data_IF_674002508840
#
_entry.id   IF_674002508840
#
_cell.length_a   1.000
_cell.length_b   1.000
_cell.length_c   1.000
_cell.angle_alpha   90.00
_cell.angle_beta   90.00
_cell.angle_gamma   90.00
#
_symmetry.space_group_name_H-M   'P 1'
#
loop_
_entity.id
_entity.type
_entity.pdbx_description
1 polymer ?
#
# COMPACT_ATOMS: atom_id res chain seq x y z
N UNK A 1 -28.44 -9.11 -9.83
CA UNK A 1 -27.05 -8.28 -9.40
C UNK A 1 -26.18 -8.86 -10.46
N UNK A 2 -26.04 -8.72 -11.49
CA UNK A 2 -24.73 -8.98 -12.34
C UNK A 2 -24.71 -8.69 -14.05
N UNK A 3 -24.36 -7.57 -13.92
CA UNK A 3 -24.19 -6.95 -15.01
C UNK A 3 -23.00 -5.67 -14.71
N UNK A 4 -23.11 -4.74 -13.92
CA UNK A 4 -22.25 -3.62 -13.29
C UNK A 4 -21.08 -4.32 -12.17
N UNK A 5 -20.92 -5.93 -12.05
CA UNK A 5 -20.02 -6.45 -11.49
C UNK A 5 -19.29 -6.96 -12.74
N UNK A 6 -19.57 -7.39 -13.88
CA UNK A 6 -19.00 -7.77 -14.76
C UNK A 6 -18.32 -6.73 -15.48
N UNK A 7 -18.59 -5.26 -15.47
CA UNK A 7 -17.81 -4.56 -16.35
C UNK A 7 -16.92 -3.94 -15.17
N UNK A 8 -17.07 -3.72 -14.10
CA UNK A 8 -15.63 -3.48 -13.29
C UNK A 8 -14.84 -4.28 -13.32
N UNK A 9 -14.93 -5.68 -13.74
CA UNK A 9 -14.21 -6.82 -13.69
C UNK A 9 -13.03 -6.83 -14.63
N UNK A 10 -13.76 -6.20 -15.77
CA UNK A 10 -12.93 -6.12 -17.21
C UNK A 10 -12.21 -4.67 -17.43
N UNK A 11 -12.79 -3.58 -16.67
CA UNK A 11 -12.04 -2.23 -16.99
C UNK A 11 -11.00 -2.21 -15.89
N UNK A 12 -10.44 -2.79 -14.92
CA UNK A 12 -9.47 -2.70 -14.11
C UNK A 12 -8.01 -3.90 -14.73
N UNK A 13 -8.25 -4.40 -15.74
CA UNK A 13 -7.26 -5.55 -16.16
C UNK A 13 -6.23 -4.57 -17.47
N UNK A 14 -6.59 -3.02 -17.61
CA UNK A 14 -5.82 -2.27 -18.36
C UNK A 14 -4.79 -1.78 -18.09
N UNK A 15 -4.43 -1.43 -16.64
CA UNK A 15 -3.65 0.17 -16.07
C UNK A 15 -2.10 -0.76 -15.90
N UNK A 16 -2.22 -2.05 -15.49
CA UNK A 16 -0.57 -2.97 -15.21
C UNK A 16 -0.12 -3.46 -16.01
N UNK A 17 0.91 -3.48 -16.90
CA UNK A 17 1.71 -4.02 -18.08
C UNK A 17 1.86 -5.37 -17.67
N UNK A 18 1.85 -6.03 -18.86
CA UNK A 18 2.15 -7.70 -18.54
C UNK A 18 3.66 -8.16 -17.86
N UNK A 19 4.27 -7.35 -17.87
CA UNK A 19 5.27 -7.35 -16.83
C UNK A 19 5.34 -7.40 -15.64
N UNK A 20 4.42 -6.54 -14.75
CA UNK A 20 4.09 -5.75 -13.64
C UNK A 20 3.18 -6.87 -12.97
N UNK A 21 2.57 -7.57 -13.58
CA UNK A 21 1.22 -8.54 -13.27
C UNK A 21 1.87 -10.13 -13.36
N UNK A 22 2.97 -10.41 -14.12
CA UNK A 22 3.54 -11.46 -13.80
C UNK A 22 4.71 -11.24 -12.63
N UNK A 23 5.13 -9.84 -11.87
CA UNK A 23 5.72 -9.88 -11.38
C UNK A 23 5.39 -9.90 -9.69
N UNK A 24 4.30 -9.56 -10.11
CA UNK A 24 3.52 -9.03 -8.79
C UNK A 24 2.70 -10.51 -8.78
N UNK A 25 2.43 -11.18 -9.72
CA UNK A 25 1.85 -12.65 -9.14
C UNK A 25 2.85 -13.81 -8.81
N UNK A 26 4.09 -13.73 -8.65
CA UNK A 26 5.15 -14.09 -8.06
C UNK A 26 5.46 -13.75 -6.93
N UNK A 27 5.25 -12.66 -6.30
CA UNK A 27 5.84 -12.48 -5.19
C UNK A 27 5.30 -13.02 -3.95
N UNK A 28 5.87 -13.62 -2.90
CA UNK A 28 5.32 -14.02 -1.62
C UNK A 28 4.76 -13.27 -0.69
N UNK A 29 3.58 -13.71 -0.22
CA UNK A 29 2.90 -13.62 1.01
C UNK A 29 2.68 -14.68 1.71
N UNK A 30 3.24 -14.37 2.86
CA UNK A 30 3.01 -15.53 3.94
C UNK A 30 1.62 -16.14 4.53
N UNK A 31 1.50 -17.05 4.07
CA UNK A 31 -0.16 -17.67 4.84
C UNK A 31 -0.38 -16.95 6.23
N UNK A 32 0.74 -16.76 7.32
CA UNK A 32 0.51 -16.31 8.15
C UNK A 32 1.57 -15.48 8.59
N UNK A 33 1.22 -13.73 8.81
CA UNK A 33 2.02 -12.78 9.10
C UNK A 33 2.02 -12.92 10.53
N UNK A 34 3.37 -12.61 10.60
CA UNK A 34 3.82 -12.59 12.29
C UNK A 34 4.25 -10.97 12.67
N UNK A 35 3.24 -10.26 13.60
CA UNK A 35 3.35 -9.21 14.31
C UNK A 35 4.10 -8.75 15.50
N UNK A 36 5.54 -8.17 14.94
CA UNK A 36 6.22 -8.12 15.88
C UNK A 36 6.24 -6.90 17.20
N UNK A 37 5.38 -6.59 16.66
CA UNK A 37 5.04 -5.45 17.98
C UNK A 37 4.21 -5.76 18.94
N UNK A 38 3.34 -6.61 18.55
CA UNK A 38 1.88 -7.45 18.96
C UNK A 38 2.20 -7.40 20.77
N UNK A 39 1.93 -6.72 21.78
CA UNK A 39 1.55 -6.91 23.14
C UNK A 39 0.83 -8.62 23.08
N UNK A 40 0.50 -8.74 24.42
CA UNK A 40 0.14 -9.82 25.59
C UNK A 40 -1.39 -9.99 25.40
N UNK A 41 -1.90 -8.69 24.51
CA UNK A 41 -3.51 -8.69 24.44
C UNK A 41 -3.72 -8.90 22.84
N UNK A 42 -2.94 -8.93 21.87
CA UNK A 42 -3.33 -8.48 20.71
C UNK A 42 -2.63 -9.60 20.14
N UNK A 43 -3.40 -10.05 18.74
CA UNK A 43 -2.83 -10.98 17.99
C UNK A 43 -1.60 -11.24 17.23
N UNK A 44 -0.99 -12.42 17.78
CA UNK A 44 0.40 -12.13 16.87
C UNK A 44 0.47 -12.81 15.63
N UNK A 45 -0.21 -12.97 15.26
CA UNK A 45 -0.73 -13.27 13.58
C UNK A 45 -1.57 -12.82 13.18
N UNK A 46 -1.51 -12.87 11.74
CA UNK A 46 -2.89 -12.13 10.83
C UNK A 46 -2.56 -13.42 9.73
N UNK A 47 -3.81 -13.97 9.38
CA UNK A 47 -4.03 -14.93 8.54
C UNK A 47 -4.22 -14.11 7.35
N UNK A 48 -3.39 -14.27 5.96
CA UNK A 48 -3.80 -13.55 5.39
C UNK A 48 -4.22 -14.59 3.60
N UNK A 49 -4.35 -15.45 3.94
CA UNK A 49 -4.97 -16.85 2.63
C UNK A 49 -6.28 -15.82 2.40
N UNK A 50 -7.08 -15.70 2.97
CA UNK A 50 -8.21 -14.54 2.58
C UNK A 50 -8.46 -13.05 2.01
N UNK A 51 -9.15 -13.28 1.27
CA UNK A 51 -9.46 -11.75 1.25
C UNK A 51 -9.54 -10.32 2.43
N UNK A 52 -9.86 -11.24 3.68
CA UNK A 52 -10.33 -10.23 4.74
C UNK A 52 -9.08 -10.61 5.83
N UNK A 53 -8.51 -10.12 6.21
CA UNK A 53 -7.88 -9.91 7.37
C UNK A 53 -8.51 -9.32 8.63
N UNK A 54 -8.83 -9.93 9.61
CA UNK A 54 -9.47 -9.47 10.80
C UNK A 54 -8.72 -9.86 12.24
N UNK A 55 -8.29 -8.96 12.70
CA UNK A 55 -6.95 -9.30 13.93
C UNK A 55 -7.59 -8.04 15.46
N UNK A 56 -7.26 -8.69 16.20
CA UNK A 56 -7.45 -7.56 17.16
C UNK A 56 -5.48 -7.14 17.64
N UNK A 57 -6.04 -5.41 17.73
CA UNK A 57 -4.30 -5.02 18.06
C UNK A 57 -4.65 -3.36 18.99
N UNK A 58 -3.66 -3.43 19.94
CA UNK A 58 -3.95 -1.94 20.52
C UNK A 58 -5.18 -2.04 21.40
N UNK A 59 -5.81 -2.92 21.58
CA UNK A 59 -7.50 -2.88 21.85
C UNK A 59 -8.81 -2.54 21.09
N UNK A 60 -8.25 -2.55 19.73
CA UNK A 60 -8.80 -2.35 18.95
C UNK A 60 -9.02 -3.67 17.86
N UNK A 61 -10.36 -3.87 17.38
CA UNK A 61 -10.29 -4.51 16.23
C UNK A 61 -10.29 -4.41 15.14
N UNK A 62 -9.26 -4.92 13.80
CA UNK A 62 -9.15 -4.23 12.68
C UNK A 62 -9.47 -5.38 11.92
N UNK A 63 -9.72 -4.18 11.03
CA UNK A 63 -10.31 -5.03 9.89
C UNK A 63 -9.82 -3.99 8.49
N UNK A 64 -9.35 -4.78 7.35
CA UNK A 64 -8.47 -4.95 6.11
C UNK A 64 -9.58 -6.30 5.02
N UNK A 65 -10.10 -5.42 4.34
CA UNK A 65 -10.92 -6.21 3.49
C UNK A 65 -10.67 -5.56 2.05
N UNK A 66 -10.10 -6.45 1.03
CA UNK A 66 -9.96 -6.67 -0.18
C UNK A 66 -10.52 -7.05 -1.27
N UNK A 67 -11.42 -5.93 -1.64
CA UNK A 67 -12.32 -6.05 -2.25
C UNK A 67 -12.19 -5.88 -4.23
N UNK A 68 -11.41 -5.64 -4.46
CA UNK A 68 -10.54 -5.09 -5.54
C UNK A 68 -10.86 -6.43 -6.83
N UNK A 69 -10.08 -6.11 -7.82
CA UNK A 69 -9.35 -7.09 -8.76
C UNK A 69 -8.51 -7.75 -8.18
N UNK A 70 -8.00 -9.01 -8.59
CA UNK A 70 -6.97 -9.94 -8.09
C UNK A 70 -5.67 -9.62 -8.17
N UNK A 71 -4.99 -8.37 -9.50
CA UNK A 71 -4.06 -7.93 -8.99
C UNK A 71 -3.83 -6.72 -8.07
N UNK A 72 -4.66 -5.95 -8.42
CA UNK A 72 -4.90 -5.13 -7.33
C UNK A 72 -4.60 -5.56 -5.52
N UNK A 73 -5.71 -6.59 -5.32
CA UNK A 73 -5.55 -7.46 -4.25
C UNK A 73 -4.56 -7.56 -3.67
N UNK A 74 -3.86 -8.07 -4.93
CA UNK A 74 -2.46 -8.84 -4.40
C UNK A 74 -1.53 -8.16 -3.95
N UNK A 75 -1.53 -7.24 -4.92
CA UNK A 75 -0.51 -5.40 -5.08
C UNK A 75 -0.68 -4.91 -3.26
N UNK A 76 -1.71 -4.36 -3.13
CA UNK A 76 -2.15 -4.16 -2.08
C UNK A 76 -1.91 -5.21 -0.39
N UNK A 77 -2.20 -6.73 -0.80
CA UNK A 77 -1.99 -7.21 0.28
C UNK A 77 -0.25 -7.37 0.50
N UNK A 78 0.49 -7.01 -0.38
CA UNK A 78 2.02 -7.56 -1.07
C UNK A 78 2.22 -6.00 0.44
N UNK A 79 1.55 -4.80 -0.31
CA UNK A 79 1.99 -3.68 0.39
C UNK A 79 1.75 -3.97 1.66
N UNK A 80 0.54 -3.82 2.52
CA UNK A 80 -0.23 -4.21 3.66
C UNK A 80 0.76 -5.38 4.70
N UNK A 81 1.55 -6.36 4.23
CA UNK A 81 1.79 -7.60 4.66
C UNK A 81 3.55 -6.84 4.89
N UNK A 82 3.99 -5.90 3.76
CA UNK A 82 5.00 -5.49 4.10
C UNK A 82 5.28 -4.48 5.29
N UNK A 83 3.75 -3.65 5.67
CA UNK A 83 3.94 -2.57 6.53
C UNK A 83 3.62 -2.98 7.58
N UNK A 84 2.51 -4.55 7.85
CA UNK A 84 2.58 -5.29 8.91
C UNK A 84 3.47 -5.79 9.90
N UNK A 85 4.88 -5.97 8.75
CA UNK A 85 6.48 -6.24 9.04
C UNK A 85 7.22 -5.66 9.83
N UNK A 86 7.17 -4.10 9.28
CA UNK A 86 8.51 -3.07 9.79
C UNK A 86 7.37 -2.08 10.69
N UNK A 87 5.97 -1.67 10.94
CA UNK A 87 5.40 -0.63 11.08
C UNK A 87 4.55 -0.81 11.68
N UNK A 88 3.52 -0.07 12.32
CA UNK A 88 2.21 -0.40 13.46
C UNK A 88 1.15 -1.29 12.57
N UNK A 89 0.79 -2.14 12.81
CA UNK A 89 0.02 -3.53 12.26
C UNK A 89 -1.74 -2.52 12.74
N UNK A 90 -1.74 -1.75 13.43
CA UNK A 90 -3.05 -0.83 13.92
C UNK A 90 -3.62 -0.17 12.21
N UNK A 91 -2.82 -0.04 11.76
CA UNK A 91 -2.95 0.99 10.52
C UNK A 91 -3.10 0.34 9.15
N UNK A 92 -3.03 -0.74 9.15
CA UNK A 92 -3.00 -1.67 8.18
C UNK A 92 -4.39 -1.00 7.09
N UNK A 93 -5.91 -1.25 7.79
CA UNK A 93 -7.04 -0.60 6.93
C UNK A 93 -6.86 0.63 6.64
N UNK A 94 -6.30 1.81 6.92
CA UNK A 94 -5.91 2.98 6.73
C UNK A 94 -4.88 3.13 5.23
N UNK A 95 -3.88 2.04 5.53
CA UNK A 95 -2.77 1.46 4.30
C UNK A 95 -3.95 1.25 2.80
N UNK A 96 -4.44 0.11 3.38
CA UNK A 96 -5.39 -0.46 2.45
C UNK A 96 -6.62 0.53 1.82
N UNK A 97 -6.69 1.70 2.70
CA UNK A 97 -7.74 2.03 1.81
C UNK A 97 -6.86 3.77 0.86
N UNK A 98 -5.48 4.03 1.64
CA UNK A 98 -4.53 5.09 0.78
C UNK A 98 -4.35 4.75 -0.67
N UNK A 99 -4.36 3.17 -0.72
CA UNK A 99 -3.34 2.65 -1.81
C UNK A 99 -4.95 2.00 -2.82
N UNK A 100 -5.91 1.99 -2.00
CA UNK A 100 -7.27 1.94 -2.98
C UNK A 100 -7.49 3.49 -3.45
N UNK A 101 -7.62 4.64 -2.96
CA UNK A 101 -7.62 5.84 -3.55
C UNK A 101 -6.42 6.28 -4.34
N UNK A 102 -5.11 5.80 -4.12
CA UNK A 102 -4.24 5.83 -5.82
C UNK A 102 -4.38 4.79 -6.67
N UNK A 103 -4.69 3.67 -6.61
CA UNK A 103 -5.07 2.44 -7.38
C UNK A 103 -6.11 3.72 -8.31
N UNK A 104 -7.40 3.67 -7.78
CA UNK A 104 -8.08 4.46 -8.29
C UNK A 104 -7.99 5.90 -9.20
N UNK A 105 -6.96 6.25 -8.78
CA UNK A 105 -6.10 7.61 -9.40
C UNK A 105 -5.65 6.93 -10.98
N UNK A 106 -4.80 5.94 -10.76
CA UNK A 106 -4.31 5.32 -12.26
C UNK A 106 -5.24 4.59 -12.55
N UNK A 107 -6.36 4.05 -12.89
CA UNK A 107 -7.19 3.37 -13.10
C UNK A 107 -8.05 4.92 -13.89
N UNK A 108 -8.28 6.08 -13.08
CA UNK A 108 -8.63 7.25 -14.29
C UNK A 108 -7.66 8.04 -15.22
N UNK A 109 -6.56 8.10 -15.33
CA UNK A 109 -5.35 8.09 -16.14
C UNK A 109 -4.93 7.07 -16.79
N UNK A 110 -5.78 5.60 -16.77
CA UNK A 110 -5.34 4.42 -17.27
C UNK A 110 -3.97 3.83 -17.53
N UNK A 111 -2.40 4.25 -16.00
CA UNK A 111 -2.04 3.63 -16.14
C UNK A 111 -1.10 3.77 -14.93
N UNK A 112 -0.81 2.68 -14.36
CA UNK A 112 0.15 2.47 -13.08
C UNK A 112 1.71 2.51 -13.40
N UNK A 113 2.35 4.13 -13.13
CA UNK A 113 3.31 4.00 -13.44
C UNK A 113 3.78 5.13 -12.03
N UNK A 114 5.47 5.23 -11.89
CA UNK A 114 5.76 6.19 -11.00
C UNK A 114 5.21 7.71 -11.36
N UNK A 115 5.54 7.93 -12.37
CA UNK A 115 5.25 8.87 -13.10
C UNK A 115 3.47 9.17 -12.04
N UNK A 116 2.62 8.58 -12.73
CA UNK A 116 1.09 9.00 -12.20
C UNK A 116 0.66 9.26 -10.81
N UNK A 117 1.43 7.80 -10.37
CA UNK A 117 1.24 8.32 -8.61
C UNK A 117 2.42 9.54 -8.15
N UNK A 118 3.41 9.78 -8.46
CA UNK A 118 4.11 11.11 -8.31
C UNK A 118 2.72 12.45 -8.47
N UNK A 119 2.45 12.57 -9.57
CA UNK A 119 1.51 13.25 -10.27
C UNK A 119 0.13 13.14 -9.35
N UNK A 120 -0.19 12.19 -8.79
CA UNK A 120 -1.28 12.11 -7.46
C UNK A 120 -1.16 12.83 -6.04
N UNK A 121 0.48 12.42 -5.56
CA UNK A 121 1.12 13.02 -4.35
C UNK A 121 0.60 14.03 -4.16
N UNK A 122 1.41 14.84 -5.53
CA UNK A 122 1.75 16.27 -6.09
C UNK A 122 0.31 17.37 -5.89
N UNK A 123 -0.39 16.57 -6.65
CA UNK A 123 -1.88 17.60 -6.94
C UNK A 123 -2.83 17.27 -6.33
N UNK A 124 -3.15 16.25 -5.69
CA UNK A 124 -4.22 15.60 -4.89
C UNK A 124 -4.54 16.27 -3.45
N UNK A 125 -5.00 16.83 -3.20
CA UNK A 125 -5.75 16.72 -1.98
C UNK A 125 -6.08 15.65 -1.28
N UNK A 126 -4.79 14.97 -0.62
CA UNK A 126 -5.18 13.80 0.39
C UNK A 126 -4.94 14.54 1.51
N UNK A 127 -5.32 12.83 2.73
CA UNK A 127 -5.18 12.67 4.63
C UNK A 127 -3.51 13.31 4.32
N UNK A 128 -2.89 13.58 5.21
CA UNK A 128 -1.58 13.68 5.22
C UNK A 128 -0.52 12.72 5.59
N UNK A 129 -1.50 11.20 6.49
CA UNK A 129 -1.27 10.46 6.92
C UNK A 129 -1.46 9.42 5.44
N UNK A 130 -2.10 9.34 4.42
CA UNK A 130 -1.98 8.56 3.12
C UNK A 130 -0.79 9.08 2.67
N UNK A 131 -0.45 10.16 2.04
CA UNK A 131 0.52 10.28 1.70
C UNK A 131 1.91 9.41 2.27
N UNK A 132 2.24 9.28 3.48
CA UNK A 132 3.12 8.71 4.16
C UNK A 132 2.80 7.21 3.78
N UNK A 133 1.90 6.69 3.40
CA UNK A 133 1.17 4.75 3.76
C UNK A 133 1.65 5.19 2.18
N UNK A 134 1.68 5.59 0.81
CA UNK A 134 1.85 5.43 -0.34
C UNK A 134 3.02 5.80 -0.72
N UNK A 135 4.01 6.85 -0.22
CA UNK A 135 5.11 6.65 -0.16
C UNK A 135 5.59 5.02 0.70
N UNK A 136 5.48 4.85 1.55
CA UNK A 136 5.46 3.70 2.15
C UNK A 136 5.56 2.49 1.03
N UNK A 137 4.65 2.00 0.68
CA UNK A 137 4.58 1.72 -0.53
C UNK A 137 5.38 1.49 -2.25
N UNK A 138 5.20 2.60 -2.23
CA UNK A 138 6.49 3.28 -3.57
C UNK A 138 7.39 3.25 -3.16
N UNK A 139 8.73 3.08 -2.25
CA UNK A 139 9.57 2.74 -1.31
C UNK A 139 9.50 1.61 -1.98
N UNK A 140 8.74 0.55 -1.38
CA UNK A 140 8.92 -1.02 -1.75
C UNK A 140 9.18 -1.29 -3.32
N UNK A 141 8.17 -0.79 -3.91
CA UNK A 141 8.24 -0.81 -5.42
C UNK A 141 9.45 -0.56 -5.96
N UNK A 142 9.90 0.35 -5.60
CA UNK A 142 11.55 0.94 -6.42
C UNK A 142 12.11 0.04 -6.28
N UNK A 143 12.70 -0.09 -4.31
CA UNK A 143 13.75 -0.52 -4.24
C UNK A 143 13.61 -1.81 -4.32
N UNK A 144 12.52 -2.81 -5.38
CA UNK A 144 12.79 -4.07 -5.78
C UNK A 144 12.85 -3.95 -7.32
N UNK A 145 12.73 -3.08 -7.91
CA UNK A 145 12.29 -2.68 -9.07
C UNK A 145 10.96 -3.84 -10.02
N UNK A 146 10.59 -3.19 -9.70
CA UNK A 146 8.77 -3.73 -10.29
C UNK A 146 9.15 -2.72 -11.24
N UNK A 147 8.38 -3.60 -12.90
CA UNK A 147 8.46 -3.18 -13.84
C UNK A 147 7.44 -1.48 -13.70
N UNK A 148 8.23 -0.38 -14.31
CA UNK A 148 7.81 0.77 -14.26
C UNK A 148 7.58 1.66 -13.22
N UNK A 149 9.06 1.10 -11.99
CA UNK A 149 9.67 1.55 -11.06
C UNK A 149 10.91 0.92 -10.98
N UNK A 150 11.52 2.35 -10.66
CA UNK A 150 13.33 1.82 -10.45
C UNK A 150 13.97 2.32 -9.61
N UNK A 151 15.30 2.14 -9.09
CA UNK A 151 15.72 2.35 -7.81
C UNK A 151 16.39 4.16 -8.22
N UNK A 152 16.23 4.93 -9.06
CA UNK A 152 16.33 6.30 -9.58
C UNK A 152 15.18 6.78 -8.96
N UNK A 153 13.92 5.95 -9.29
CA UNK A 153 12.69 6.70 -8.68
C UNK A 153 12.58 7.18 -7.56
N UNK A 154 13.28 5.53 -6.66
CA UNK A 154 13.40 5.88 -5.05
C UNK A 154 13.75 7.20 -4.85
N UNK A 155 15.10 7.85 -5.10
CA UNK A 155 15.51 8.67 -4.60
C UNK A 155 14.87 10.25 -4.85
N UNK A 156 14.13 9.84 -6.05
CA UNK A 156 13.14 11.23 -6.18
C UNK A 156 11.50 11.01 -5.72
N UNK A 157 11.56 10.19 -4.42
CA UNK A 157 10.45 10.21 -3.37
C UNK A 157 11.32 10.98 -2.08
N UNK A 158 12.18 11.52 -2.79
CA UNK A 158 12.85 12.71 -1.30
C UNK A 158 12.31 14.07 -1.83
N UNK A 159 12.25 14.20 -3.28
CA UNK A 159 11.90 15.74 -3.55
C UNK A 159 10.06 16.16 -3.74
N UNK A 160 9.84 14.70 -3.24
CA UNK A 160 8.19 15.31 -3.08
C UNK A 160 7.72 16.16 -1.76
N UNK A 161 6.76 17.20 -2.38
CA UNK A 161 6.66 18.18 -1.30
C UNK A 161 5.71 17.59 -0.09
N UNK A 162 6.15 17.38 1.21
CA UNK A 162 5.36 16.95 1.52
C UNK A 162 3.64 17.46 1.97
N UNK A 163 2.99 16.60 2.62
CA UNK A 163 1.29 17.53 2.73
C UNK A 163 1.53 18.55 3.99
N UNK A 164 0.52 19.49 3.65
CA UNK A 164 0.67 20.60 4.65
C UNK A 164 -0.22 19.96 5.99
N UNK A 165 0.24 19.39 7.27
CA UNK A 165 -0.85 19.24 8.00
C UNK A 165 -0.62 20.02 9.62
N UNK A 166 -1.65 20.62 10.07
CA UNK A 166 -1.83 20.99 11.58
C UNK A 166 -1.58 20.30 12.84
N UNK A 167 -1.64 18.70 12.41
CA UNK A 167 -1.38 17.87 13.31
C UNK A 167 0.50 17.51 12.98
N UNK A 168 0.65 18.32 14.41
CA UNK A 168 2.19 18.15 14.01
C UNK A 168 2.82 16.68 14.47
N UNK A 169 2.02 15.59 15.49
CA UNK A 169 2.03 14.39 15.54
C UNK A 169 2.08 13.28 14.45
N UNK A 170 1.65 14.09 13.03
CA UNK A 170 2.00 12.87 12.33
C UNK A 170 3.53 12.85 11.72
N UNK A 171 4.06 14.08 11.91
CA UNK A 171 5.58 14.47 11.40
C UNK A 171 6.35 13.29 12.48
N UNK A 172 6.00 13.15 13.67
CA UNK A 172 6.47 12.91 15.06
C UNK A 172 6.52 11.02 14.93
N UNK A 173 5.31 10.61 14.42
CA UNK A 173 5.13 9.56 14.06
C UNK A 173 5.97 8.71 13.34
N UNK A 174 6.69 7.92 14.46
CA UNK A 174 8.41 6.84 13.42
C UNK A 174 7.47 6.38 12.53
N UNK A 175 6.34 5.54 12.06
CA UNK A 175 6.16 4.94 11.11
C UNK A 175 6.01 6.33 9.64
N UNK A 176 6.10 7.68 10.34
CA UNK A 176 6.40 8.44 9.42
C UNK A 176 7.92 9.17 8.99
N UNK A 177 8.21 8.65 9.97
CA UNK A 177 10.04 8.67 9.67
C UNK A 177 10.53 7.93 8.07
N UNK A 178 10.90 8.56 7.22
CA UNK A 178 11.85 7.84 6.19
C UNK A 178 13.12 7.44 7.15
N UNK A 179 13.51 6.31 7.22
CA UNK A 179 14.42 5.62 7.35
C UNK A 179 15.64 6.15 6.77
N UNK A 180 16.79 7.09 6.83
CA UNK A 180 18.03 6.92 6.07
C UNK A 180 18.32 5.71 5.61
N UNK A 181 18.08 5.41 3.84
CA UNK A 181 18.41 4.30 3.31
C UNK A 181 19.06 3.20 4.07
N UNK A 182 18.62 2.08 4.36
CA UNK A 182 19.11 1.15 4.76
C UNK A 182 20.35 0.29 3.87
N UNK A 183 21.57 0.82 3.81
CA UNK A 183 22.28 0.45 3.01
C UNK A 183 22.32 -1.51 3.45
N UNK A 184 21.99 -1.81 2.17
CA UNK A 184 21.84 -3.56 2.03
C UNK A 184 23.44 -3.71 2.33
#
# INVERSE_FOLDING_TARGET
>A
MSRINKQLNESNGIIYTSAFVETISKVDIPAVIYLKSAGCFDDKYINSTSDSWVFDYSGSRCYAHFRRDKISNRLTKYICFRYASAKCPAQIPDVLHAWSLATDHCITKSAFTFTVLKDYLETQEIDPRYFYYIIFGLKILCAEAFPGFTVDDYEDLEFIPRPHSHDWDIYQEIDHVLDPLEKA
#
